data_IF_591049305003
#
_entry.id   IF_591049305003
#
_cell.length_a   1.000
_cell.length_b   1.000
_cell.length_c   1.000
_cell.angle_alpha   90.00
_cell.angle_beta   90.00
_cell.angle_gamma   90.00
#
_symmetry.space_group_name_H-M   'P 1'
#
loop_
_entity.id
_entity.type
_entity.pdbx_description
1 polymer ?
#
# COMPACT_ATOMS: atom_id res chain seq x y z
N UNK A 1 -4.08 -0.34 -6.73
CA UNK A 1 -3.05 -1.18 -6.98
C UNK A 1 -3.37 -1.93 -7.71
N UNK A 2 -2.76 -2.31 -9.45
CA UNK A 2 -3.14 -2.80 -10.18
C UNK A 2 -2.58 -4.24 -10.15
N UNK A 3 -3.01 -5.28 -9.99
CA UNK A 3 -2.35 -6.83 -10.17
C UNK A 3 -2.86 -7.83 -11.35
N UNK A 4 -2.00 -8.55 -11.66
CA UNK A 4 -2.03 -9.20 -12.88
C UNK A 4 -2.56 -10.70 -12.82
N UNK A 5 -3.45 -11.62 -12.74
CA UNK A 5 -4.28 -13.27 -12.49
C UNK A 5 -3.14 -13.82 -13.03
N UNK A 6 -2.66 -14.63 -12.29
CA UNK A 6 -1.45 -16.39 -12.83
C UNK A 6 -2.15 -17.16 -11.55
N UNK A 7 -3.82 -17.46 -11.63
CA UNK A 7 -4.34 -18.71 -11.10
C UNK A 7 -5.92 -18.05 -11.16
N UNK A 8 -6.56 -18.68 -12.26
CA UNK A 8 -7.70 -18.55 -12.48
C UNK A 8 -8.77 -19.82 -11.85
N UNK A 9 -8.04 -21.15 -11.24
CA UNK A 9 -8.55 -22.22 -11.08
C UNK A 9 -9.50 -21.75 -10.27
N UNK A 10 -10.82 -22.35 -10.63
CA UNK A 10 -12.18 -22.26 -10.02
C UNK A 10 -12.82 -20.69 -9.51
N UNK A 11 -12.50 -19.84 -10.47
CA UNK A 11 -12.66 -18.61 -10.67
C UNK A 11 -12.73 -18.27 -12.27
N UNK A 12 -13.90 -18.46 -12.53
CA UNK A 12 -13.93 -18.29 -14.15
C UNK A 12 -14.40 -16.83 -14.24
N UNK A 13 -14.43 -15.79 -13.57
CA UNK A 13 -14.66 -14.47 -13.67
C UNK A 13 -13.31 -13.60 -13.90
N UNK A 14 -12.29 -14.10 -13.87
CA UNK A 14 -11.01 -13.96 -13.98
C UNK A 14 -10.09 -14.60 -15.35
N UNK A 15 -9.68 -13.78 -15.68
CA UNK A 15 -8.85 -14.41 -16.62
C UNK A 15 -7.33 -14.50 -16.87
N UNK A 16 -6.52 -15.50 -17.16
CA UNK A 16 -5.15 -15.54 -16.58
C UNK A 16 -4.78 -14.90 -17.37
N UNK A 17 -3.21 -14.20 -17.07
CA UNK A 17 -2.70 -13.06 -17.46
C UNK A 17 -3.16 -11.81 -17.58
N UNK A 18 -4.73 -11.73 -17.51
CA UNK A 18 -5.15 -10.28 -17.56
C UNK A 18 -5.02 -9.38 -16.16
N UNK A 19 -4.70 -7.79 -16.25
CA UNK A 19 -4.24 -7.18 -15.29
C UNK A 19 -6.32 -6.67 -14.48
N UNK A 20 -5.83 -6.92 -13.37
CA UNK A 20 -7.59 -6.14 -12.27
C UNK A 20 -6.93 -5.06 -11.80
N UNK A 21 -7.94 -4.17 -11.48
CA UNK A 21 -7.85 -3.30 -10.50
C UNK A 21 -8.21 -3.45 -9.40
N UNK A 22 -7.30 -3.87 -7.89
CA UNK A 22 -7.71 -3.73 -6.46
C UNK A 22 -8.57 -2.76 -6.38
N UNK A 23 -9.46 -2.57 -5.20
CA UNK A 23 -10.67 -1.90 -4.92
C UNK A 23 -10.12 -1.83 -3.34
N UNK A 24 -10.05 -2.79 -3.13
CA UNK A 24 -10.01 -3.22 -1.17
C UNK A 24 -8.68 -4.61 -1.09
N UNK A 25 -7.81 -4.38 -0.26
CA UNK A 25 -6.71 -5.18 0.26
C UNK A 25 -7.09 -5.19 1.51
N UNK A 26 -7.22 -6.80 2.10
CA UNK A 26 -7.33 -7.47 2.94
C UNK A 26 -6.16 -8.09 3.55
N UNK A 27 -6.69 -8.93 4.62
CA UNK A 27 -4.67 -9.37 4.90
C UNK A 27 -4.93 -10.76 3.86
N UNK A 28 -5.44 -11.27 3.93
CA UNK A 28 -5.80 -12.95 2.65
C UNK A 28 -6.37 -12.96 1.38
N UNK A 29 -6.94 -11.42 1.12
CA UNK A 29 -7.81 -11.24 0.23
C UNK A 29 -7.35 -10.12 -0.82
N UNK A 30 -8.11 -10.07 -2.08
CA UNK A 30 -8.31 -8.66 -2.56
C UNK A 30 -9.61 -8.61 -3.19
N UNK A 31 -10.17 -7.21 -3.21
CA UNK A 31 -11.70 -7.10 -3.64
C UNK A 31 -10.92 -6.53 -5.55
N UNK A 32 -11.59 -6.93 -6.42
CA UNK A 32 -11.30 -6.54 -7.97
C UNK A 32 -12.34 -6.49 -8.52
N UNK A 33 -12.19 -5.60 -9.56
CA UNK A 33 -13.59 -5.66 -10.56
C UNK A 33 -13.28 -6.82 -11.50
N UNK A 34 -14.02 -7.93 -11.40
CA UNK A 34 -14.51 -8.69 -12.27
C UNK A 34 -14.21 -8.67 -13.97
N UNK A 35 -14.20 -9.89 -14.85
CA UNK A 35 -14.62 -9.54 -16.34
C UNK A 35 -16.01 -8.93 -16.25
N UNK A 36 -16.83 -9.26 -15.84
CA UNK A 36 -18.46 -9.29 -15.51
C UNK A 36 -18.47 -7.83 -15.44
N UNK A 37 -17.69 -6.78 -14.80
CA UNK A 37 -17.76 -5.28 -14.23
C UNK A 37 -18.15 -5.69 -12.39
N UNK A 38 -18.08 -6.67 -11.90
CA UNK A 38 -18.70 -6.91 -10.73
C UNK A 38 -17.83 -7.47 -9.69
N UNK A 39 -17.67 -6.37 -8.97
CA UNK A 39 -16.84 -6.43 -7.39
C UNK A 39 -16.55 -8.26 -7.37
N UNK A 40 -15.43 -8.67 -6.83
CA UNK A 40 -15.38 -9.62 -6.11
C UNK A 40 -14.13 -10.03 -5.25
N UNK A 41 -14.53 -10.46 -4.33
CA UNK A 41 -13.30 -11.34 -3.24
C UNK A 41 -12.45 -12.23 -3.63
N UNK A 42 -11.47 -12.35 -3.71
CA UNK A 42 -10.76 -13.34 -4.15
C UNK A 42 -9.28 -13.52 -3.28
N UNK A 43 -8.79 -14.47 -3.55
CA UNK A 43 -7.25 -15.30 -2.73
C UNK A 43 -6.61 -14.20 -3.55
N UNK A 44 -5.65 -13.84 -2.93
CA UNK A 44 -3.89 -13.11 -2.96
C UNK A 44 -3.55 -14.07 -3.64
N UNK A 45 -3.43 -14.67 -3.48
CA UNK A 45 -2.24 -15.99 -4.25
C UNK A 45 -3.00 -16.00 -5.57
N UNK A 46 -3.73 -15.90 -6.11
CA UNK A 46 -3.82 -15.61 -7.63
C UNK A 46 -3.18 -14.89 -8.37
N UNK A 47 -2.52 -13.71 -7.80
CA UNK A 47 -2.38 -12.23 -8.33
C UNK A 47 -0.64 -12.01 -8.32
N UNK A 48 -0.55 -11.67 -9.38
CA UNK A 48 1.01 -10.95 -8.75
C UNK A 48 0.62 -9.47 -9.13
N UNK A 49 1.28 -8.51 -7.99
CA UNK A 49 1.41 -7.37 -8.03
C UNK A 49 2.30 -6.49 -8.71
N UNK A 50 1.59 -5.68 -10.17
CA UNK A 50 2.33 -4.69 -11.14
C UNK A 50 2.32 -3.87 -11.11
N UNK A 51 1.46 -2.99 -10.35
CA UNK A 51 1.77 -1.55 -9.72
C UNK A 51 1.00 -1.43 -8.05
N UNK A 52 2.14 -1.05 -7.20
CA UNK A 52 1.51 -0.78 -6.05
C UNK A 52 0.90 0.52 -5.32
N UNK A 53 -0.36 0.85 -5.18
CA UNK A 53 -0.89 1.78 -5.02
C UNK A 53 -0.24 3.32 -4.64
N UNK A 54 -0.37 4.44 -4.45
CA UNK A 54 0.33 5.83 -4.34
C UNK A 54 0.29 5.88 -3.48
N UNK A 55 -0.71 5.55 -2.26
CA UNK A 55 -0.52 5.54 -0.73
C UNK A 55 0.92 4.93 -0.81
N UNK A 56 1.02 2.95 -0.65
CA UNK A 56 1.81 2.43 -0.94
C UNK A 56 3.30 2.82 -0.92
N UNK A 57 3.43 3.77 -2.41
CA UNK A 57 4.50 4.15 -2.84
C UNK A 57 5.00 5.30 -1.90
N UNK A 58 4.17 5.90 -1.71
CA UNK A 58 4.54 7.58 -0.42
C UNK A 58 4.92 6.60 0.73
N UNK A 59 4.35 6.00 1.13
CA UNK A 59 4.38 5.52 2.57
C UNK A 59 6.04 5.19 2.40
N UNK A 60 6.41 4.20 1.54
CA UNK A 60 7.28 3.57 1.33
C UNK A 60 8.63 4.66 1.02
N UNK A 61 8.67 5.55 0.31
CA UNK A 61 9.37 6.69 0.05
C UNK A 61 9.71 7.30 1.23
N UNK A 62 8.38 7.88 2.50
CA UNK A 62 8.60 8.03 3.43
C UNK A 62 9.71 6.96 4.77
N UNK A 63 9.01 6.26 4.55
CA UNK A 63 10.13 5.42 5.51
C UNK A 63 11.33 4.82 4.60
N UNK A 64 12.02 5.05 3.87
CA UNK A 64 13.31 5.05 2.96
C UNK A 64 13.67 6.07 3.66
N UNK A 65 13.46 7.47 3.74
CA UNK A 65 13.63 8.75 3.53
C UNK A 65 14.34 8.92 5.41
N UNK A 66 13.79 8.30 6.06
CA UNK A 66 13.25 8.17 7.47
C UNK A 66 14.72 6.82 8.46
N UNK A 67 14.70 6.04 7.46
CA UNK A 67 15.68 5.08 7.40
C UNK A 67 17.54 5.82 7.32
N UNK A 68 16.87 6.77 6.54
CA UNK A 68 18.47 7.62 5.93
C UNK A 68 18.86 8.81 7.22
N UNK A 69 18.13 9.29 7.81
CA UNK A 69 17.73 10.27 8.36
C UNK A 69 18.49 9.24 9.76
N UNK A 70 18.55 7.99 10.00
CA UNK A 70 18.75 7.37 11.29
C UNK A 70 19.81 6.88 11.09
N UNK A 71 20.92 6.89 9.96
CA UNK A 71 21.76 6.89 9.65
C UNK A 71 22.81 8.04 9.25
N UNK A 72 22.13 8.81 9.56
CA UNK A 72 22.47 10.41 9.50
C UNK A 72 22.52 11.26 10.54
N UNK A 73 21.90 10.86 11.40
CA UNK A 73 21.98 11.62 12.72
C UNK A 73 21.41 12.74 12.76
N UNK A 74 20.05 12.06 12.41
CA UNK A 74 18.52 13.25 11.89
C UNK A 74 18.80 14.66 11.37
N UNK A 75 20.13 14.78 10.43
CA UNK A 75 21.03 15.92 10.12
C UNK A 75 19.80 17.03 9.77
N UNK A 76 18.62 16.48 8.12
CA UNK A 76 17.75 16.93 7.31
C UNK A 76 16.60 16.83 8.20
N UNK A 77 16.18 16.76 9.78
CA UNK A 77 15.28 16.76 10.42
C UNK A 77 15.03 18.17 11.25
N UNK A 78 13.70 19.29 10.79
CA UNK A 78 14.37 20.27 11.53
C UNK A 78 13.20 20.52 12.95
N UNK A 79 12.06 19.38 12.80
CA UNK A 79 10.75 19.21 13.45
C UNK A 79 10.13 18.34 13.46
N UNK A 80 10.14 17.55 14.94
CA UNK A 80 9.37 16.33 14.70
C UNK A 80 8.39 16.28 16.21
N UNK A 81 6.72 15.80 15.62
CA UNK A 81 5.77 16.30 16.66
C UNK A 81 4.78 14.64 16.40
N UNK A 82 4.85 14.52 17.21
CA UNK A 82 3.61 13.55 17.35
C UNK A 82 2.36 13.80 18.61
N UNK A 83 1.40 13.67 17.62
CA UNK A 83 0.20 13.91 18.50
C UNK A 83 -0.63 12.17 18.81
N UNK A 84 -1.12 12.40 20.00
CA UNK A 84 -1.75 11.50 20.33
C UNK A 84 -3.25 11.45 20.78
N UNK A 85 -4.32 10.30 20.21
CA UNK A 85 -5.82 10.26 21.09
C UNK A 85 -6.17 10.21 22.29
N UNK A 86 -6.98 10.36 22.34
CA UNK A 86 -7.49 10.61 24.27
C UNK A 86 -6.71 9.49 25.10
N UNK A 87 -7.02 8.28 24.33
CA UNK A 87 -6.16 7.01 25.01
C UNK A 87 -4.42 7.12 25.22
N UNK A 88 -3.71 8.43 24.57
CA UNK A 88 -2.26 8.27 24.63
C UNK A 88 -1.70 7.34 23.29
N UNK A 89 -2.57 6.81 22.45
CA UNK A 89 -2.07 6.28 21.19
C UNK A 89 -1.75 7.24 19.91
N UNK A 90 -0.59 6.79 19.49
CA UNK A 90 -0.18 8.07 18.50
C UNK A 90 -0.79 7.93 17.42
N UNK A 91 -1.48 8.84 16.76
CA UNK A 91 -2.75 9.24 15.89
C UNK A 91 -1.80 9.73 15.11
N UNK A 92 -0.65 10.96 14.84
CA UNK A 92 -0.20 11.36 13.45
C UNK A 92 0.97 11.78 14.35
N UNK A 93 2.13 11.73 13.29
CA UNK A 93 3.46 11.96 13.30
C UNK A 93 3.61 13.16 12.14
N UNK A 94 4.21 14.42 12.64
CA UNK A 94 4.49 15.25 11.81
C UNK A 94 5.90 15.56 11.76
N UNK A 95 6.82 15.72 10.92
CA UNK A 95 8.16 15.73 10.49
C UNK A 95 8.14 16.88 9.33
N UNK A 96 9.00 17.80 9.81
CA UNK A 96 8.94 18.83 9.10
C UNK A 96 11.13 18.62 8.65
N UNK A 97 11.18 19.03 7.34
CA UNK A 97 12.65 18.76 6.90
C UNK A 97 13.37 20.06 6.48
N UNK A 98 14.47 20.64 6.48
CA UNK A 98 15.24 21.48 6.38
C UNK A 98 15.26 21.64 4.84
N UNK A 99 14.61 20.95 4.13
CA UNK A 99 14.83 21.02 2.68
C UNK A 99 14.28 22.92 2.21
N UNK A 100 14.65 23.19 1.37
CA UNK A 100 14.51 24.44 0.60
C UNK A 100 12.76 24.82 0.28
#
# INVERSE_FOLDING_TARGET
MLVRCIDNSLCSSLTFGKEYVVIEEGDKYYVVVDDRNKEITTKKQRFEVIEDSDLAKKAKATINELNFQINNEFKDIKDFKVRTNSKGEIKEVIIKFKYE
#
